data_IF_876176042916
#
_entry.id   IF_876176042916
#
_cell.length_a   1.000
_cell.length_b   1.000
_cell.length_c   1.000
_cell.angle_alpha   90.00
_cell.angle_beta   90.00
_cell.angle_gamma   90.00
#
_symmetry.space_group_name_H-M   'P 1'
#
loop_
_entity.id
_entity.type
_entity.pdbx_description
1 polymer ?
#
# COMPACT_ATOMS: atom_id res chain seq x y z
N UNK A 1 7.19 -1.30 8.63
CA UNK A 1 7.34 -2.09 7.72
C UNK A 1 8.85 -2.25 7.59
N UNK A 2 9.77 -1.10 7.56
CA UNK A 2 11.44 -1.29 7.23
C UNK A 2 12.00 -2.64 8.76
N UNK A 3 11.33 -2.15 9.63
CA UNK A 3 11.82 -2.88 10.83
C UNK A 3 11.39 -4.37 10.63
N UNK A 4 10.64 -5.03 10.00
CA UNK A 4 10.22 -6.18 9.44
C UNK A 4 11.29 -6.85 8.31
N UNK A 5 11.75 -6.32 7.48
CA UNK A 5 12.11 -6.43 6.70
C UNK A 5 13.20 -7.31 6.77
N UNK A 6 13.66 -8.45 6.90
CA UNK A 6 14.61 -9.26 7.31
C UNK A 6 16.07 -9.31 6.33
N UNK A 7 15.82 -8.58 5.38
CA UNK A 7 17.34 -8.43 4.60
C UNK A 7 16.78 -7.46 3.40
N UNK A 8 17.81 -6.84 2.79
CA UNK A 8 17.85 -5.64 1.47
C UNK A 8 16.37 -6.17 0.38
N UNK A 9 16.61 -7.74 -0.12
CA UNK A 9 15.27 -8.41 -1.37
C UNK A 9 13.92 -7.86 -0.48
N UNK A 10 13.80 -8.03 0.73
CA UNK A 10 12.81 -7.91 1.53
C UNK A 10 12.64 -6.37 1.45
N UNK A 11 13.47 -5.38 1.92
CA UNK A 11 13.02 -3.90 1.55
C UNK A 11 12.90 -3.51 0.69
N UNK A 12 13.69 -3.62 -0.22
CA UNK A 12 13.50 -3.76 -2.24
C UNK A 12 12.22 -3.87 -2.48
N UNK A 13 11.70 -5.17 -1.84
CA UNK A 13 10.07 -5.50 -2.07
C UNK A 13 8.91 -4.20 -1.63
N UNK A 14 9.29 -4.29 -0.67
CA UNK A 14 8.61 -2.90 0.38
C UNK A 14 8.20 -1.98 -0.94
N UNK A 15 9.63 -0.97 -0.74
CA UNK A 15 10.15 0.01 -1.75
C UNK A 15 9.30 -0.45 -2.95
N UNK A 16 9.39 -1.36 -3.90
CA UNK A 16 9.03 -1.65 -5.30
C UNK A 16 7.18 -1.67 -5.24
N UNK A 17 6.85 -1.81 -3.80
CA UNK A 17 5.47 -1.35 -4.05
C UNK A 17 4.55 -0.38 -3.82
N UNK A 18 5.65 0.30 -2.81
CA UNK A 18 5.09 1.44 -2.44
C UNK A 18 5.44 2.69 -3.98
N UNK A 19 6.50 2.48 -4.77
CA UNK A 19 6.64 3.02 -5.88
C UNK A 19 5.66 2.16 -6.53
N UNK A 20 5.37 1.06 -6.74
CA UNK A 20 3.80 0.97 -7.43
C UNK A 20 2.56 1.77 -7.53
N UNK A 21 2.37 2.03 -6.22
CA UNK A 21 1.41 2.96 -5.83
C UNK A 21 1.56 4.15 -6.09
N UNK A 22 2.64 5.05 -6.19
CA UNK A 22 3.18 6.27 -7.11
C UNK A 22 2.97 6.25 -8.06
N UNK A 23 3.03 5.17 -9.10
CA UNK A 23 3.07 5.12 -10.75
C UNK A 23 1.49 5.40 -11.07
N UNK A 24 0.99 3.65 -10.47
CA UNK A 24 -0.69 3.96 -10.71
C UNK A 24 -1.54 4.85 -9.97
N UNK A 25 -0.93 6.08 -9.73
CA UNK A 25 -2.03 6.58 -9.00
C UNK A 25 -2.83 6.76 -7.83
N UNK A 26 -2.72 5.66 -7.36
CA UNK A 26 -3.27 5.04 -6.54
C UNK A 26 -4.07 5.89 -5.10
N UNK A 27 -2.76 6.81 -4.57
CA UNK A 27 -3.56 7.87 -3.52
C UNK A 27 -4.29 8.28 -4.09
N UNK A 28 -4.36 9.20 -5.56
CA UNK A 28 -5.50 10.11 -6.32
C UNK A 28 -6.56 8.77 -6.75
N UNK A 29 -6.74 7.97 -6.75
CA UNK A 29 -7.96 6.78 -7.04
C UNK A 29 -8.79 6.91 -5.85
N UNK A 30 -8.39 6.38 -4.70
CA UNK A 30 -8.33 6.55 -3.52
C UNK A 30 -9.64 7.30 -3.07
N UNK A 31 -8.90 8.92 -3.17
CA UNK A 31 -9.39 9.96 -2.81
C UNK A 31 -10.91 10.41 -3.80
N UNK A 32 -10.96 9.93 -4.70
CA UNK A 32 -11.62 10.55 -5.70
C UNK A 32 -12.74 9.55 -6.00
N UNK A 33 -12.28 7.97 -5.14
CA UNK A 33 -13.74 7.25 -4.96
C UNK A 33 -14.11 7.34 -3.61
N UNK A 34 -13.41 7.81 -2.64
CA UNK A 34 -14.08 8.85 -1.74
C UNK A 34 -14.70 9.83 -1.09
N UNK A 35 -14.62 10.39 -2.73
CA UNK A 35 -15.32 12.26 -2.63
C UNK A 35 -16.32 11.41 -3.24
N UNK A 36 -16.50 10.69 -4.35
CA UNK A 36 -17.75 9.89 -5.28
C UNK A 36 -18.69 9.59 -4.34
N UNK A 37 -18.31 8.65 -3.12
CA UNK A 37 -18.72 7.89 -2.00
C UNK A 37 -19.44 9.11 -1.37
N UNK A 38 -18.78 10.04 -0.45
CA UNK A 38 -19.45 10.92 0.18
C UNK A 38 -20.45 11.95 -0.48
N UNK A 39 -20.54 12.40 -1.79
CA UNK A 39 -21.16 12.90 -2.60
C UNK A 39 -22.91 12.04 -3.07
N UNK A 40 -22.62 10.82 -3.17
CA UNK A 40 -23.41 9.94 -3.28
C UNK A 40 -24.56 9.78 -1.71
N UNK A 41 -24.09 9.46 -0.76
CA UNK A 41 -24.57 9.45 0.39
C UNK A 41 -25.33 10.90 0.98
N UNK A 42 -24.88 11.87 0.11
CA UNK A 42 -25.25 13.60 0.44
C UNK A 42 -26.56 13.41 -0.43
N UNK A 43 -26.31 12.90 -1.58
CA UNK A 43 -27.63 13.07 -2.66
C UNK A 43 -28.86 11.95 -1.93
N UNK A 44 -28.42 11.08 -1.61
CA UNK A 44 -28.73 9.62 -1.33
C UNK A 44 -29.97 10.14 0.07
N UNK A 45 -29.36 10.97 1.04
CA UNK A 45 -29.82 12.05 2.53
C UNK A 45 -30.69 12.83 2.31
N UNK A 46 -30.21 14.04 0.41
CA UNK A 46 -30.76 14.63 0.34
C UNK A 46 -32.88 14.34 -0.69
N UNK A 47 -32.23 12.86 -0.69
CA UNK A 47 -34.14 12.33 -1.40
C UNK A 47 -34.86 12.12 -0.90
N UNK A 48 -33.94 12.38 0.75
CA UNK A 48 -34.81 11.77 1.87
C UNK A 48 -35.16 12.75 2.37
N UNK A 49 -34.82 13.85 2.42
CA UNK A 49 -35.20 15.23 3.36
C UNK A 49 -34.93 16.64 1.93
N UNK A 50 -36.86 17.37 1.83
CA UNK A 50 -36.89 18.19 0.80
C UNK A 50 -36.16 19.61 1.30
N UNK A 51 -35.16 20.54 0.13
CA UNK A 51 -34.09 20.91 0.21
C UNK A 51 -34.29 21.96 1.23
N UNK A 52 -32.50 22.29 1.22
CA UNK A 52 -32.06 23.56 2.30
C UNK A 52 -30.38 23.59 1.20
N UNK A 53 -30.15 25.07 1.33
CA UNK A 53 -29.33 25.64 0.42
C UNK A 53 -27.47 25.78 0.66
N UNK A 54 -27.61 25.13 2.26
CA UNK A 54 -26.51 25.04 2.77
C UNK A 54 -25.81 23.84 2.75
N UNK A 55 -26.24 22.35 2.08
CA UNK A 55 -25.77 21.40 1.91
C UNK A 55 -25.11 21.42 0.27
N UNK A 56 -25.54 22.10 -0.35
CA UNK A 56 -24.69 22.51 -1.55
C UNK A 56 -23.33 23.14 -1.83
N UNK A 57 -23.07 24.32 -0.68
CA UNK A 57 -21.96 24.90 -0.16
C UNK A 57 -21.18 23.84 0.28
N UNK A 58 -21.45 22.90 0.90
CA UNK A 58 -20.71 21.83 1.52
C UNK A 58 -20.35 20.74 0.37
N UNK A 59 -21.20 20.24 -0.68
CA UNK A 59 -20.48 19.69 -1.64
C UNK A 59 -19.62 20.40 -2.71
N UNK A 60 -19.23 21.94 -2.56
CA UNK A 60 -18.52 22.38 -3.57
C UNK A 60 -17.45 22.96 -2.85
N UNK A 61 -17.35 22.64 -1.39
CA UNK A 61 -16.08 22.75 -0.51
C UNK A 61 -15.04 21.27 -0.40
N UNK A 62 -15.59 20.05 -0.83
CA UNK A 62 -15.38 18.82 -0.70
C UNK A 62 -14.32 18.68 -2.10
N UNK A 63 -14.99 19.44 -3.21
CA UNK A 63 -13.81 19.22 -4.30
C UNK A 63 -12.82 20.03 -4.33
N UNK A 64 -12.54 21.08 -3.39
CA UNK A 64 -11.40 22.34 -2.88
C UNK A 64 -10.56 21.59 -2.29
N UNK A 65 -10.21 21.27 -1.63
CA UNK A 65 -8.83 20.26 -0.74
C UNK A 65 -8.16 18.96 -1.16
N UNK A 66 -7.59 19.14 -2.58
CA UNK A 66 -7.49 17.81 -2.91
C UNK A 66 -5.59 16.85 -2.23
N UNK A 67 -5.07 17.83 -1.95
CA UNK A 67 -3.79 17.38 -1.04
C UNK A 67 -3.75 17.48 0.56
N UNK A 68 -4.43 17.64 1.13
CA UNK A 68 -4.69 17.44 2.86
C UNK A 68 -5.40 16.06 2.72
N UNK A 69 -6.76 15.77 2.03
CA UNK A 69 -7.80 14.67 1.43
C UNK A 69 -6.47 13.40 1.41
N UNK A 70 -5.07 13.65 0.46
CA UNK A 70 -4.44 12.22 0.08
C UNK A 70 -3.69 12.06 1.22
N UNK A 71 -3.49 12.61 2.58
CA UNK A 71 -2.70 11.72 3.86
C UNK A 71 -3.80 11.17 4.60
N UNK A 72 -5.08 11.88 4.63
CA UNK A 72 -6.13 11.11 5.51
C UNK A 72 -6.87 9.88 5.39
N UNK A 73 -7.31 9.75 3.70
CA UNK A 73 -7.75 8.76 3.38
C UNK A 73 -7.39 8.14 2.88
N UNK A 74 -5.51 7.92 3.16
CA UNK A 74 -4.73 7.06 2.91
C UNK A 74 -4.01 6.20 4.33
N UNK A 75 -4.06 7.20 5.81
CA UNK A 75 -3.89 6.86 6.52
C UNK A 75 -5.12 6.06 7.09
N UNK A 76 -6.39 6.34 7.37
CA UNK A 76 -7.46 5.81 7.51
C UNK A 76 -8.78 4.88 6.57
N UNK A 77 -8.31 4.91 5.08
CA UNK A 77 -9.46 3.98 4.40
C UNK A 77 -8.42 2.56 3.96
N UNK A 78 -7.41 3.03 3.76
CA UNK A 78 -6.22 2.11 2.93
C UNK A 78 -6.59 1.90 1.66
N UNK A 79 -5.44 1.03 0.78
CA UNK A 79 -6.20 0.56 -0.89
C UNK A 79 -7.32 -0.55 -1.01
N UNK A 80 -7.98 -0.02 -1.94
CA UNK A 80 -8.77 -1.20 -2.25
C UNK A 80 -7.93 -2.33 -2.42
N UNK A 81 -8.56 -3.54 -2.21
CA UNK A 81 -7.97 -4.95 -3.09
C UNK A 81 -7.46 -4.87 -4.14
N UNK A 82 -8.21 -4.38 -5.95
CA UNK A 82 -7.41 -4.35 -6.71
C UNK A 82 -6.09 -3.19 -6.73
N UNK A 83 -6.62 -2.42 -5.68
CA UNK A 83 -5.20 -1.31 -5.83
C UNK A 83 -3.66 -1.85 -5.43
N UNK A 84 -4.03 -2.92 -4.59
CA UNK A 84 -2.96 -4.19 -3.90
C UNK A 84 -2.16 -5.04 -5.07
N UNK A 85 -3.24 -5.45 -5.64
CA UNK A 85 -3.18 -6.61 -6.44
C UNK A 85 -2.43 -5.85 -8.01
N UNK A 86 -2.54 -4.75 -8.33
CA UNK A 86 -1.82 -3.45 -9.06
C UNK A 86 -0.45 -3.27 -8.77
N UNK A 87 -0.33 -2.99 -7.51
CA UNK A 87 0.68 -2.72 -7.22
C UNK A 87 1.74 -3.63 -6.79
N UNK A 88 1.13 -4.82 -6.28
CA UNK A 88 1.83 -6.39 -6.46
C UNK A 88 2.01 -6.82 -7.35
N UNK A 89 1.68 -6.50 -8.62
CA UNK A 89 1.78 -6.69 -9.97
C UNK A 89 3.18 -5.92 -10.25
N UNK A 90 2.83 -4.51 -10.55
CA UNK A 90 3.76 -3.31 -10.48
C UNK A 90 5.43 -3.91 -9.38
N UNK A 91 5.30 -4.12 -8.19
CA UNK A 91 6.61 -4.72 -7.35
C UNK A 91 6.91 -5.31 -8.26
N UNK A 92 6.78 -6.79 -8.81
CA UNK A 92 6.93 -7.97 -9.11
C UNK A 92 7.90 -7.55 -10.20
N UNK A 93 7.26 -6.93 -11.44
CA UNK A 93 8.18 -6.28 -12.50
C UNK A 93 9.22 -5.50 -12.05
N UNK A 94 9.01 -4.13 -11.31
CA UNK A 94 10.06 -3.43 -10.80
C UNK A 94 11.13 -4.59 -10.07
N UNK A 95 11.04 -5.44 -9.28
CA UNK A 95 12.12 -5.97 -8.79
C UNK A 95 12.67 -6.62 -9.91
N UNK A 96 12.04 -7.50 -10.18
CA UNK A 96 12.77 -8.34 -11.91
C UNK A 96 13.79 -7.21 -12.62
N UNK A 97 13.07 -6.16 -12.73
CA UNK A 97 14.20 -5.16 -13.31
C UNK A 97 14.94 -5.10 -12.88
N UNK A 98 14.99 -4.54 -11.63
CA UNK A 98 16.05 -4.07 -10.58
C UNK A 98 17.49 -5.52 -9.94
N UNK A 99 17.01 -6.38 -10.78
CA UNK A 99 17.70 -7.74 -10.28
C UNK A 99 17.34 -8.15 -8.80
N UNK A 100 16.45 -7.77 -8.28
CA UNK A 100 16.32 -8.38 -7.01
C UNK A 100 14.99 -9.80 -6.97
N UNK A 101 15.18 -10.41 -6.46
CA UNK A 101 14.27 -11.80 -6.37
C UNK A 101 12.80 -10.94 -5.87
N UNK A 102 12.00 -11.43 -6.70
CA UNK A 102 10.50 -11.35 -6.09
C UNK A 102 9.82 -11.89 -5.26
N UNK A 103 10.40 -13.01 -5.08
CA UNK A 103 9.53 -13.65 -4.10
C UNK A 103 9.86 -13.20 -2.47
N UNK A 104 10.60 -12.03 -2.23
CA UNK A 104 10.95 -11.34 -1.15
C UNK A 104 9.35 -10.36 -0.96
N UNK A 105 9.17 -10.07 -1.98
CA UNK A 105 7.15 -9.32 -1.67
C UNK A 105 6.15 -10.66 -0.92
N UNK A 106 6.35 -12.01 -1.57
CA UNK A 106 5.56 -12.68 -0.54
C UNK A 106 6.42 -13.26 1.00
N UNK A 107 7.29 -13.61 1.06
CA UNK A 107 7.85 -13.44 2.76
C UNK A 107 7.83 -12.31 3.20
N UNK A 108 7.83 -11.34 2.56
CA UNK A 108 7.38 -9.95 3.25
C UNK A 108 5.77 -9.93 3.94
N UNK A 109 4.81 -10.55 3.50
CA UNK A 109 3.46 -10.67 3.44
C UNK A 109 3.62 -11.59 4.76
N UNK A 110 3.93 -12.48 4.21
CA UNK A 110 4.00 -14.13 5.71
C UNK A 110 4.33 -13.89 6.91
N UNK A 111 5.86 -12.49 6.40
CA UNK A 111 6.55 -12.22 7.50
C UNK A 111 5.59 -10.96 8.41
N UNK A 112 4.67 -9.95 7.69
CA UNK A 112 3.58 -9.07 8.09
C UNK A 112 2.94 -9.88 8.83
N UNK A 113 2.48 -11.04 8.29
CA UNK A 113 1.50 -12.37 8.77
C UNK A 113 1.38 -12.53 10.55
N UNK A 114 2.59 -12.52 10.41
CA UNK A 114 3.27 -13.25 11.82
C UNK A 114 3.44 -11.99 12.74
N UNK A 115 3.75 -10.58 12.53
CA UNK A 115 3.94 -10.06 13.56
C UNK A 115 3.19 -8.87 13.83
N UNK A 116 1.72 -8.66 12.42
CA UNK A 116 0.82 -7.12 12.53
C UNK A 116 -0.22 -8.30 13.52
N UNK A 117 -1.01 -8.02 13.96
CA UNK A 117 -2.06 -8.01 14.52
C UNK A 117 -2.91 -6.88 13.66
N UNK A 118 -4.02 -7.83 13.70
CA UNK A 118 -5.46 -7.24 13.22
C UNK A 118 -5.47 -5.41 13.70
N UNK A 119 -5.74 -4.65 13.20
CA UNK A 119 -5.99 -3.19 13.94
C UNK A 119 -4.28 -2.69 14.21
N UNK A 120 -3.30 -3.29 14.18
CA UNK A 120 -1.98 -2.95 14.95
C UNK A 120 -1.59 -1.50 13.73
N UNK A 121 -0.40 -1.03 14.02
CA UNK A 121 0.07 0.26 13.38
C UNK A 121 0.04 0.39 11.90
N UNK A 122 0.23 1.32 11.46
CA UNK A 122 -0.22 2.11 10.06
C UNK A 122 -0.05 1.08 8.63
N UNK A 123 0.85 -0.33 8.33
CA UNK A 123 0.58 -0.89 7.19
C UNK A 123 -0.59 -1.53 6.97
N UNK A 124 -1.28 -1.82 8.18
CA UNK A 124 -2.43 -3.09 8.75
C UNK A 124 -3.66 -2.43 8.79
N UNK A 125 -3.65 -1.10 8.73
CA UNK A 125 -4.67 -0.15 8.58
C UNK A 125 -4.75 0.13 6.82
N UNK A 126 -3.64 0.45 6.43
CA UNK A 126 -3.72 0.92 4.93
C UNK A 126 -3.69 -0.35 3.63
N UNK A 127 -2.96 -1.45 4.12
CA UNK A 127 -3.27 -2.58 2.94
C UNK A 127 -4.24 -3.66 3.88
N UNK A 128 -5.13 -4.27 3.12
CA UNK A 128 -6.24 -5.38 3.35
C UNK A 128 -5.53 -6.75 3.64
N UNK A 129 -5.78 -7.99 3.98
CA UNK A 129 -5.28 -8.85 4.69
C UNK A 129 -4.25 -9.85 3.67
N UNK A 130 -3.16 -9.77 4.15
CA UNK A 130 -1.83 -10.37 3.39
C UNK A 130 -2.20 -11.82 2.76
N UNK A 131 -2.86 -12.32 3.70
CA UNK A 131 -3.50 -13.64 2.69
C UNK A 131 -3.78 -14.32 1.37
N UNK A 132 -4.59 -12.94 0.94
CA UNK A 132 -4.95 -13.14 -0.41
C UNK A 132 -4.06 -12.64 -1.53
N UNK A 133 -3.25 -11.85 -1.05
CA UNK A 133 -2.19 -10.83 -1.69
C UNK A 133 -1.11 -11.93 -2.00
N UNK A 134 -0.72 -12.83 -1.05
CA UNK A 134 -0.01 -14.35 -0.70
C UNK A 134 -0.30 -15.03 -2.14
N UNK A 135 -1.54 -15.82 -2.55
CA UNK A 135 -1.92 -16.67 -3.05
C UNK A 135 -1.89 -16.01 -4.98
N UNK A 136 -2.50 -14.67 -4.89
CA UNK A 136 -1.82 -13.96 -6.37
C UNK A 136 -0.56 -13.43 -6.49
N UNK A 137 0.44 -13.35 -5.97
CA UNK A 137 1.75 -13.45 -5.79
C UNK A 137 2.07 -14.72 -6.21
N UNK A 138 2.12 -16.24 -5.70
CA UNK A 138 2.36 -17.16 -5.67
C UNK A 138 2.10 -17.81 -7.25
N UNK A 139 0.79 -17.20 -7.60
CA UNK A 139 0.21 -17.77 -9.16
C UNK A 139 1.08 -17.00 -10.09
N UNK A 140 1.36 -15.61 -9.54
CA UNK A 140 2.33 -14.79 -11.12
C UNK A 140 3.83 -15.26 -10.81
N UNK A 141 4.16 -15.76 -9.67
CA UNK A 141 5.65 -16.05 -9.34
C UNK A 141 5.86 -17.55 -10.05
N UNK A 142 5.15 -18.52 -10.27
CA UNK A 142 4.67 -19.53 -10.44
C UNK A 142 5.70 -20.59 -9.25
N UNK A 143 7.03 -21.64 -9.81
CA UNK A 143 7.48 -22.27 -9.37
C UNK A 143 8.70 -21.18 -8.10
N UNK A 144 8.38 -21.31 -7.10
CA UNK A 144 8.87 -20.02 -6.36
C UNK A 144 10.36 -20.08 -6.52
N UNK A 145 11.05 -19.17 -6.52
CA UNK A 145 12.33 -19.27 -6.75
C UNK A 145 13.22 -19.04 -5.10
N UNK A 146 14.20 -19.90 -4.45
CA UNK A 146 14.62 -19.09 -2.99
C UNK A 146 14.98 -17.81 -3.27
N UNK A 147 14.99 -17.09 -2.08
CA UNK A 147 15.69 -15.62 -2.13
C UNK A 147 17.32 -16.01 -1.43
N UNK A 148 17.94 -15.41 -2.03
CA UNK A 148 19.49 -15.07 -2.33
C UNK A 148 19.84 -14.07 -1.86
N UNK A 149 20.21 -13.78 -0.79
CA UNK A 149 21.25 -12.92 -0.37
C UNK A 149 22.61 -12.49 -1.08
N UNK A 150 23.11 -11.72 -1.72
CA UNK A 150 24.44 -12.05 -2.14
C UNK A 150 25.35 -11.43 -0.69
N UNK A 151 26.63 -11.64 -0.76
CA UNK A 151 27.25 -10.37 0.75
C UNK A 151 27.59 -9.64 0.38
N UNK A 152 27.54 -9.08 -0.64
CA UNK A 152 27.46 -7.41 -0.85
C UNK A 152 25.94 -6.63 -0.31
N UNK A 153 24.71 -7.24 -0.44
CA UNK A 153 23.27 -6.84 -0.11
C UNK A 153 23.46 -7.26 1.25
N UNK A 154 23.77 -8.16 2.12
CA UNK A 154 23.80 -8.56 2.57
C UNK A 154 24.76 -7.28 4.03
N UNK A 155 25.66 -6.90 3.18
CA UNK A 155 27.03 -6.14 3.64
C UNK A 155 26.34 -4.96 4.18
N UNK A 156 25.74 -4.44 2.69
CA UNK A 156 25.28 -3.17 2.48
C UNK A 156 23.87 -2.70 3.82
N UNK A 157 22.76 -4.01 3.80
CA UNK A 157 21.57 -3.83 4.76
C UNK A 157 22.19 -4.17 6.02
N UNK A 158 23.05 -4.36 6.41
CA UNK A 158 23.73 -4.63 7.68
C UNK A 158 24.03 -2.90 8.03
N UNK A 159 25.26 -1.93 7.51
CA UNK A 159 25.49 -1.19 7.72
C UNK A 159 24.48 -0.19 7.65
N UNK A 160 23.49 0.16 6.50
CA UNK A 160 22.32 0.65 7.12
C UNK A 160 21.63 0.23 7.60
N UNK A 161 21.35 -0.54 8.57
CA UNK A 161 20.65 -1.15 9.99
C UNK A 161 22.12 -0.21 11.15
N UNK A 162 23.01 -0.53 10.96
CA UNK A 162 23.82 -0.09 11.79
C UNK A 162 23.72 1.57 11.92
N UNK A 163 23.77 1.99 10.97
CA UNK A 163 23.64 3.63 10.80
C UNK A 163 22.31 4.14 11.38
N UNK A 164 21.16 3.36 11.44
CA UNK A 164 20.20 3.62 11.91
C UNK A 164 20.02 3.56 13.66
N UNK A 165 20.84 2.47 13.72
CA UNK A 165 21.14 2.15 15.19
C UNK A 165 21.96 2.83 16.17
N UNK A 166 23.18 3.98 15.35
CA UNK A 166 23.65 4.75 16.35
C UNK A 166 23.44 6.39 16.44
N UNK A 167 21.74 6.51 16.12
CA UNK A 167 21.28 7.85 16.33
C UNK A 167 19.98 7.78 17.47
#
# INVERSE_FOLDING_TARGET
>A
MISCAAGETALAAVLAHEISHVQLAHGLKAIRKDRLTSALAIIGTEAAKSLGGQELKDLTRMFEGSITDITRTMVNSGYSRNLEEDADAGAVALLRKAGYNPEGLAAMLEEMKKRLKPGGPDFAKTHPDPAYRIGLLRKRLGPGEPIRETPAMTTRYRDFLGALGSR
#
